data_IF_459258930807
#
_entry.id   IF_459258930807
#
_cell.length_a   1.000
_cell.length_b   1.000
_cell.length_c   1.000
_cell.angle_alpha   90.00
_cell.angle_beta   90.00
_cell.angle_gamma   90.00
#
_symmetry.space_group_name_H-M   'P 1'
#
loop_
_entity.id
_entity.type
_entity.pdbx_description
1 polymer ?
#
# COMPACT_ATOMS: atom_id res chain seq x y z
N UNK A 1 -1.94 -13.96 10.83
CA UNK A 1 -2.31 -12.73 11.14
C UNK A 1 -1.16 -11.47 11.24
N UNK A 2 -0.68 -11.21 10.26
CA UNK A 2 0.16 -10.27 10.23
C UNK A 2 0.10 -9.03 10.99
N UNK A 3 1.19 -8.70 11.59
CA UNK A 3 1.19 -7.46 12.80
C UNK A 3 0.81 -5.92 12.02
N UNK A 4 0.82 -5.88 10.14
CA UNK A 4 0.63 -5.12 9.77
C UNK A 4 -0.95 -4.56 9.69
N UNK A 5 -1.55 -5.50 9.75
CA UNK A 5 -3.37 -5.57 9.94
C UNK A 5 -3.44 -4.71 11.12
N UNK A 6 -3.14 -4.33 12.10
CA UNK A 6 -3.14 -4.00 13.35
C UNK A 6 -3.08 -2.29 12.99
N UNK A 7 -1.83 -1.55 12.51
CA UNK A 7 -1.21 -0.34 12.17
C UNK A 7 -3.03 0.40 11.30
N UNK A 8 -3.34 -0.54 9.74
CA UNK A 8 -4.28 0.20 8.90
C UNK A 8 -5.51 -0.02 10.21
N UNK A 9 -5.84 -0.96 10.90
CA UNK A 9 -7.07 -0.97 12.30
C UNK A 9 -6.54 0.48 12.95
N UNK A 10 -5.97 0.90 13.52
CA UNK A 10 -5.21 1.67 14.50
C UNK A 10 -5.83 3.01 13.77
N UNK A 11 -5.59 3.50 12.79
CA UNK A 11 -6.08 4.83 12.51
C UNK A 11 -7.20 4.84 11.26
N UNK A 12 -7.59 3.70 11.24
CA UNK A 12 -9.15 3.46 10.31
C UNK A 12 -10.23 4.50 10.67
N UNK A 13 -10.27 3.99 12.17
CA UNK A 13 -11.42 4.92 12.94
C UNK A 13 -11.27 6.52 12.76
N UNK A 14 -9.86 6.80 12.79
CA UNK A 14 -9.37 8.47 12.47
C UNK A 14 -9.91 8.66 11.26
N UNK A 15 -9.57 7.99 10.50
CA UNK A 15 -9.56 8.22 8.60
C UNK A 15 -10.96 8.00 8.59
N UNK A 16 -12.07 7.05 8.79
CA UNK A 16 -13.55 7.08 8.31
C UNK A 16 -14.07 8.45 9.33
N UNK A 17 -13.81 8.90 10.82
CA UNK A 17 -13.77 10.04 10.94
C UNK A 17 -14.05 11.17 10.37
N UNK A 18 -12.79 11.43 9.67
CA UNK A 18 -12.22 12.43 9.14
C UNK A 18 -13.13 12.65 7.68
N UNK A 19 -13.15 11.33 7.27
CA UNK A 19 -13.95 11.17 5.88
C UNK A 19 -15.74 11.32 6.33
N UNK A 20 -16.05 11.83 7.74
CA UNK A 20 -17.57 12.58 7.95
C UNK A 20 -18.55 11.09 8.53
N UNK A 21 -17.74 9.93 9.00
CA UNK A 21 -18.34 9.21 10.14
C UNK A 21 -18.87 9.34 11.42
N UNK A 22 -19.74 9.13 11.74
CA UNK A 22 -19.87 9.26 13.62
C UNK A 22 -18.91 8.03 14.19
N UNK A 23 -18.36 8.56 15.29
CA UNK A 23 -17.27 7.17 15.79
C UNK A 23 -17.61 5.97 16.12
N UNK A 24 -18.88 6.15 16.29
CA UNK A 24 -19.44 4.22 16.13
C UNK A 24 -20.01 3.76 15.19
N UNK A 25 -20.39 4.56 13.60
CA UNK A 25 -20.25 4.10 12.34
C UNK A 25 -18.44 4.05 11.92
N UNK A 26 -17.71 4.98 12.77
CA UNK A 26 -16.16 4.43 12.09
C UNK A 26 -15.86 3.01 12.50
N UNK A 27 -16.46 2.58 13.98
CA UNK A 27 -16.27 1.15 14.29
C UNK A 27 -16.13 0.12 13.77
N UNK A 28 -17.44 0.36 13.37
CA UNK A 28 -17.93 -0.85 12.47
C UNK A 28 -17.61 -0.65 11.08
N UNK A 29 -17.30 0.02 10.30
CA UNK A 29 -16.77 0.63 9.10
C UNK A 29 -15.44 -0.49 9.19
N UNK A 30 -14.51 -0.13 10.20
CA UNK A 30 -12.82 -0.32 10.28
C UNK A 30 -13.31 -1.76 11.03
N UNK A 31 -14.01 -2.61 11.45
CA UNK A 31 -14.28 -3.75 11.69
C UNK A 31 -14.29 -5.08 9.83
N UNK A 32 -15.21 -3.94 9.25
CA UNK A 32 -15.93 -4.19 8.11
C UNK A 32 -13.88 -4.22 6.91
N UNK A 33 -13.73 -3.38 6.98
CA UNK A 33 -12.55 -3.24 6.40
C UNK A 33 -11.84 -4.17 6.67
N UNK A 34 -11.47 -4.80 8.17
CA UNK A 34 -10.28 -5.95 8.51
C UNK A 34 -11.14 -7.41 8.08
N UNK A 35 -12.34 -7.32 8.11
CA UNK A 35 -12.74 -8.57 7.04
C UNK A 35 -12.60 -8.75 6.04
N UNK A 36 -12.83 -7.32 5.04
CA UNK A 36 -12.26 -7.08 3.38
C UNK A 36 -10.77 -7.86 3.03
N UNK A 37 -9.86 -6.87 3.85
CA UNK A 37 -8.26 -7.23 3.82
C UNK A 37 -8.60 -8.74 4.37
N UNK A 38 -8.64 -9.33 5.19
CA UNK A 38 -8.61 -11.22 4.96
C UNK A 38 -9.02 -11.55 4.08
N UNK A 39 -10.16 -11.67 3.70
CA UNK A 39 -11.20 -11.81 2.15
C UNK A 39 -10.15 -11.75 1.08
N UNK A 40 -9.98 -10.07 0.55
CA UNK A 40 -8.88 -9.59 -0.02
C UNK A 40 -7.43 -10.48 -0.02
N UNK A 41 -6.82 -10.60 0.97
CA UNK A 41 -5.67 -11.57 1.42
C UNK A 41 -5.69 -12.75 0.79
N UNK A 42 -6.77 -13.57 0.74
CA UNK A 42 -6.84 -15.06 0.46
C UNK A 42 -7.35 -15.12 -1.02
N UNK A 43 -7.78 -13.99 -1.85
CA UNK A 43 -8.26 -13.86 -2.97
C UNK A 43 -6.79 -13.22 -3.43
N UNK A 44 -5.90 -13.07 -3.04
CA UNK A 44 -4.47 -12.03 -3.32
C UNK A 44 -3.81 -13.61 -4.32
N UNK A 45 -3.23 -14.41 -3.13
CA UNK A 45 -2.63 -15.50 -3.56
C UNK A 45 -2.57 -16.22 -4.40
N UNK A 46 -4.09 -16.72 -4.95
CA UNK A 46 -4.04 -17.53 -5.99
C UNK A 46 -4.11 -16.12 -7.73
N UNK A 47 -4.01 -15.20 -7.18
CA UNK A 47 -4.10 -13.92 -8.14
C UNK A 47 -2.30 -13.59 -8.75
N UNK A 48 -1.56 -13.48 -7.69
CA UNK A 48 -0.53 -13.83 -7.73
C UNK A 48 0.86 -14.70 -8.48
N UNK A 49 -0.10 -15.76 -8.28
CA UNK A 49 0.07 -16.94 -9.22
C UNK A 49 0.09 -16.80 -10.55
N UNK A 50 -1.10 -16.49 -10.69
CA UNK A 50 -1.32 -16.15 -12.23
C UNK A 50 -1.10 -14.75 -12.91
N UNK A 51 -1.21 -13.41 -12.61
CA UNK A 51 -1.04 -12.39 -12.85
C UNK A 51 0.44 -11.88 -12.58
N UNK A 52 1.07 -12.40 -11.41
CA UNK A 52 2.42 -11.86 -11.43
C UNK A 52 2.90 -11.25 -10.47
N UNK A 53 3.56 -10.66 -9.50
CA UNK A 53 3.91 -9.97 -8.69
C UNK A 53 3.78 -8.35 -8.92
N UNK A 54 5.21 -8.29 -9.82
CA UNK A 54 5.02 -7.21 -10.58
C UNK A 54 3.32 -6.08 -10.49
N UNK A 55 2.91 -6.89 -11.47
CA UNK A 55 1.82 -6.79 -12.00
C UNK A 55 0.66 -6.04 -10.82
N UNK A 56 0.49 -7.28 -10.43
CA UNK A 56 -0.30 -6.92 -9.28
C UNK A 56 0.13 -5.63 -7.94
N UNK A 57 1.35 -5.60 -7.41
CA UNK A 57 1.50 -4.31 -7.27
C UNK A 57 1.48 -3.37 -7.89
N UNK A 58 1.41 -3.02 -9.47
CA UNK A 58 1.63 -1.88 -9.96
C UNK A 58 -0.16 -1.56 -10.08
N UNK A 59 -1.08 -2.59 -10.08
CA UNK A 59 -2.60 -2.56 -10.16
C UNK A 59 -2.74 -1.91 -8.62
N UNK A 60 -2.37 -2.66 -7.29
CA UNK A 60 -2.51 -1.92 -6.28
C UNK A 60 -1.98 -0.53 -6.36
N UNK A 61 -0.95 -0.25 -6.41
CA UNK A 61 -0.50 1.20 -6.22
C UNK A 61 -1.17 2.37 -7.11
N UNK A 62 -1.61 1.81 -8.36
CA UNK A 62 -2.01 2.57 -9.27
C UNK A 62 -3.63 2.68 -8.76
N UNK A 63 -4.44 1.80 -7.92
CA UNK A 63 -5.96 2.05 -7.34
C UNK A 63 -5.73 2.92 -6.21
N UNK A 64 -4.86 2.63 -5.47
CA UNK A 64 -4.67 3.32 -4.19
C UNK A 64 -4.37 4.59 -4.44
N UNK A 65 -3.77 5.14 -5.56
CA UNK A 65 -3.54 6.46 -6.15
C UNK A 65 -4.44 7.28 -6.01
N UNK A 66 -5.44 6.58 -7.50
CA UNK A 66 -6.75 6.84 -7.74
C UNK A 66 -7.77 7.05 -6.79
N UNK A 67 -7.91 6.16 -5.96
CA UNK A 67 -8.86 6.17 -4.86
C UNK A 67 -8.49 7.63 -3.51
N UNK A 68 -6.72 7.67 -3.47
CA UNK A 68 -6.45 8.67 -2.78
C UNK A 68 -6.95 10.05 -3.03
N UNK A 69 -6.95 10.28 -4.21
CA UNK A 69 -7.21 11.50 -5.06
C UNK A 69 -8.80 11.68 -4.86
N UNK A 70 -9.72 10.62 -5.31
CA UNK A 70 -11.08 10.50 -5.14
C UNK A 70 -11.45 11.40 -3.31
N UNK A 71 -10.56 10.58 -2.63
CA UNK A 71 -10.64 10.57 -1.32
C UNK A 71 -10.48 12.58 -0.88
N UNK A 72 -9.63 12.87 -1.55
CA UNK A 72 -9.71 14.15 -1.30
C UNK A 72 -10.30 15.23 -1.96
N UNK A 73 -10.65 15.12 -3.01
CA UNK A 73 -11.84 15.58 -3.60
C UNK A 73 -13.42 15.55 -3.18
N UNK A 74 -13.40 14.15 -2.28
CA UNK A 74 -14.53 14.22 -1.65
C UNK A 74 -14.29 15.16 -0.39
N UNK A 75 -13.53 15.21 0.51
CA UNK A 75 -13.14 15.55 1.67
C UNK A 75 -13.65 17.12 1.32
N UNK A 76 -13.05 18.11 0.49
CA UNK A 76 -12.66 19.44 -0.31
C UNK A 76 -14.49 19.83 -0.72
N UNK A 77 -15.17 18.73 -0.70
CA UNK A 77 -16.48 19.15 -1.07
C UNK A 77 -17.55 18.75 -0.28
N UNK A 78 -17.20 18.09 0.81
CA UNK A 78 -18.33 17.61 1.73
C UNK A 78 -18.85 18.49 2.30
N UNK A 79 -18.36 19.81 2.28
CA UNK A 79 -19.48 20.85 3.28
C UNK A 79 -20.07 21.33 2.73
N UNK A 80 -20.17 21.58 1.13
CA UNK A 80 -21.45 21.84 0.33
C UNK A 80 -22.30 20.90 -0.44
N UNK A 81 -21.69 19.28 -0.19
CA UNK A 81 -22.70 18.26 -0.29
C UNK A 81 -22.92 17.45 0.40
N UNK A 82 -23.57 17.08 1.64
CA UNK A 82 -23.90 16.43 2.41
C UNK A 82 -23.25 14.81 2.11
N UNK A 83 -24.02 14.36 0.72
CA UNK A 83 -23.76 13.13 0.06
C UNK A 83 -22.44 12.73 -0.02
N UNK A 84 -21.04 13.34 -0.73
CA UNK A 84 -19.88 13.22 -0.92
C UNK A 84 -19.19 12.33 0.76
N UNK A 85 -20.08 12.71 1.75
CA UNK A 85 -19.44 11.83 2.90
C UNK A 85 -19.42 10.15 2.20
N UNK A 86 -20.57 9.71 1.89
CA UNK A 86 -20.26 8.85 1.40
C UNK A 86 -19.31 7.71 0.20
N UNK A 87 -19.25 9.19 -0.78
CA UNK A 87 -18.24 8.75 -1.44
C UNK A 87 -16.79 8.67 -0.71
N UNK A 88 -16.34 9.85 0.01
CA UNK A 88 -15.51 9.36 0.96
C UNK A 88 -14.93 8.30 1.69
N UNK A 89 -16.20 7.50 2.13
CA UNK A 89 -16.40 5.91 2.84
C UNK A 89 -16.23 5.12 1.54
N UNK A 90 -16.95 5.16 0.48
CA UNK A 90 -16.59 4.07 -0.71
C UNK A 90 -14.99 3.82 -1.12
N UNK A 91 -14.81 5.48 -1.11
CA UNK A 91 -13.13 5.06 -1.74
C UNK A 91 -12.44 4.92 -0.65
N UNK A 92 -12.03 5.51 0.46
CA UNK A 92 -11.71 4.45 1.25
C UNK A 92 -11.87 2.82 1.29
N UNK A 93 -13.05 2.63 1.67
CA UNK A 93 -13.19 1.37 1.01
C UNK A 93 -12.10 0.55 0.26
N UNK A 94 -12.38 1.37 -1.18
CA UNK A 94 -11.74 0.88 -2.45
C UNK A 94 -10.21 1.25 -2.34
N UNK A 95 -9.92 2.08 -1.54
CA UNK A 95 -8.14 2.10 -1.63
C UNK A 95 -7.98 0.74 -0.58
N UNK A 96 -8.53 0.25 0.48
CA UNK A 96 -7.96 -0.96 1.43
C UNK A 96 -7.87 -2.05 0.47
N UNK A 97 -9.14 -2.38 -0.24
CA UNK A 97 -9.07 -3.21 -0.96
C UNK A 97 -7.80 -3.48 -2.25
N UNK A 98 -7.57 -2.18 -2.56
CA UNK A 98 -6.35 -2.04 -3.62
C UNK A 98 -5.25 -2.44 -2.80
N UNK A 99 -4.85 -1.78 -1.44
CA UNK A 99 -3.79 -1.94 -1.01
C UNK A 99 -3.72 -3.60 -0.44
N UNK A 100 -4.39 -4.17 -0.23
CA UNK A 100 -4.33 -5.72 0.04
C UNK A 100 -4.10 -6.63 -1.33
N UNK A 101 -5.13 -6.17 -2.24
CA UNK A 101 -4.31 -6.99 -3.66
C UNK A 101 -3.08 -6.92 -3.99
N UNK A 102 -1.80 -5.62 -3.45
CA UNK A 102 -0.79 -6.00 -3.90
C UNK A 102 0.42 -5.04 -2.82
N UNK A 103 0.18 -4.24 -2.53
CA UNK A 103 1.24 -3.48 -1.65
C UNK A 103 1.07 -4.21 -0.25
N UNK A 104 -0.21 -4.97 0.50
CA UNK A 104 0.01 -5.35 1.53
C UNK A 104 0.98 -6.55 1.92
N UNK A 105 0.92 -7.68 0.63
CA UNK A 105 1.69 -9.00 0.25
C UNK A 105 3.12 -9.18 -0.38
N UNK A 106 2.62 -8.50 -1.23
CA UNK A 106 3.77 -8.24 -1.97
C UNK A 106 5.04 -8.03 -1.89
N UNK A 107 5.27 -6.43 -1.24
CA UNK A 107 6.63 -6.37 -0.91
C UNK A 107 7.51 -7.64 0.20
N UNK A 108 6.65 -8.37 1.43
CA UNK A 108 7.02 -9.24 2.06
C UNK A 108 7.53 -10.17 0.87
N UNK A 109 6.86 -10.89 0.00
CA UNK A 109 7.13 -11.86 -0.81
C UNK A 109 8.42 -11.87 -1.65
N UNK A 110 8.50 -10.48 -2.29
CA UNK A 110 9.32 -9.98 -3.39
C UNK A 110 10.69 -10.05 -2.65
N UNK A 111 10.53 -9.72 -1.31
CA UNK A 111 12.28 -9.68 -0.90
C UNK A 111 12.66 -11.36 0.00
N UNK A 112 11.46 -12.06 -0.17
CA UNK A 112 11.82 -13.65 -0.16
C UNK A 112 12.43 -13.72 -1.50
N UNK A 113 12.00 -13.85 -2.37
CA UNK A 113 12.03 -14.27 -3.65
C UNK A 113 13.80 -13.30 -4.65
N UNK A 114 13.84 -11.96 -4.24
CA UNK A 114 14.77 -11.18 -4.70
C UNK A 114 16.72 -11.82 -4.15
N UNK A 115 16.40 -12.82 -2.96
CA UNK A 115 17.92 -12.88 -2.66
C UNK A 115 17.79 -14.69 -2.43
N UNK A 116 18.99 -15.06 -3.17
CA UNK A 116 19.28 -16.31 -2.47
C UNK A 116 19.76 -16.82 -1.29
N UNK A 117 19.52 -18.09 -0.18
CA UNK A 117 18.97 -18.25 1.01
C UNK A 117 20.38 -18.01 1.48
N UNK A 118 21.55 -17.44 1.28
CA UNK A 118 22.75 -16.98 1.90
C UNK A 118 22.46 -15.32 2.30
N UNK A 119 22.30 -14.69 1.97
CA UNK A 119 21.79 -13.12 2.12
C UNK A 119 20.42 -12.87 2.91
N UNK A 120 19.35 -13.45 2.15
CA UNK A 120 18.23 -13.50 2.43
C UNK A 120 18.35 -13.16 4.21
N UNK A 121 17.92 -13.87 4.73
CA UNK A 121 17.79 -13.64 6.51
C UNK A 121 18.00 -12.25 6.67
N UNK A 122 19.52 -11.75 6.12
CA UNK A 122 19.37 -10.19 5.95
C UNK A 122 19.33 -9.17 5.52
N UNK A 123 18.74 -9.91 4.86
CA UNK A 123 17.90 -8.79 3.66
C UNK A 123 16.69 -8.26 4.47
N UNK A 124 15.97 -9.86 4.84
CA UNK A 124 14.68 -9.31 5.45
C UNK A 124 14.69 -8.44 6.54
N UNK A 125 15.67 -8.94 7.50
CA UNK A 125 15.75 -8.25 8.57
C UNK A 125 15.98 -6.44 8.34
N UNK A 126 16.48 -5.94 7.37
CA UNK A 126 16.73 -4.58 6.89
C UNK A 126 15.33 -3.97 6.02
N UNK A 127 14.57 -4.64 5.55
CA UNK A 127 13.30 -4.69 4.80
C UNK A 127 12.45 -4.62 6.07
N UNK A 128 12.46 -5.34 7.21
CA UNK A 128 11.31 -5.40 8.45
C UNK A 128 11.91 -4.09 9.07
N UNK A 129 13.06 -3.80 9.50
CA UNK A 129 13.42 -3.02 10.10
C UNK A 129 12.54 -1.20 9.49
N UNK A 130 13.28 -1.05 7.66
CA UNK A 130 12.85 -0.12 7.88
C UNK A 130 11.10 -0.05 7.10
N UNK A 131 10.48 -1.03 7.31
CA UNK A 131 9.24 -1.18 7.40
C UNK A 131 9.26 -0.51 8.50
N UNK A 132 9.04 -0.74 10.07
CA UNK A 132 8.79 -0.90 11.37
C UNK A 132 9.11 0.57 11.76
N UNK A 133 9.99 1.27 10.96
CA UNK A 133 10.84 2.47 11.38
C UNK A 133 9.33 3.36 10.61
N UNK A 134 9.61 3.36 8.98
CA UNK A 134 8.03 3.90 8.23
C UNK A 134 7.04 4.12 8.76
N UNK A 135 6.79 2.90 9.03
CA UNK A 135 5.54 3.01 10.27
C UNK A 135 5.51 3.73 11.32
N UNK A 136 6.38 3.63 12.49
CA UNK A 136 6.59 4.56 13.75
C UNK A 136 6.49 5.88 13.07
N UNK A 137 7.22 6.48 12.13
CA UNK A 137 7.38 7.56 11.46
C UNK A 137 5.75 8.60 10.83
N UNK A 138 5.19 7.39 10.18
CA UNK A 138 4.13 7.72 10.13
C UNK A 138 2.79 8.07 11.05
N UNK A 139 3.03 7.05 12.19
CA UNK A 139 2.10 7.00 12.90
C UNK A 139 2.15 7.85 13.90
N UNK A 140 3.77 8.72 14.36
CA UNK A 140 3.97 10.22 15.02
C UNK A 140 3.15 11.19 14.12
N UNK A 141 3.92 11.04 13.09
CA UNK A 141 3.46 12.35 12.03
C UNK A 141 2.01 12.48 11.57
N UNK A 142 1.28 11.43 11.44
CA UNK A 142 -0.02 11.61 10.57
C UNK A 142 -1.31 12.36 11.48
N UNK A 143 -1.56 12.44 12.85
CA UNK A 143 -2.11 13.47 13.67
C UNK A 143 -1.73 15.02 13.45
N UNK A 144 -0.36 15.41 13.30
CA UNK A 144 0.26 16.91 13.36
C UNK A 144 -0.37 17.07 11.41
N UNK A 145 0.14 15.94 10.41
CA UNK A 145 -0.20 16.25 9.05
C UNK A 145 -2.05 16.40 8.95
N UNK A 146 -2.77 15.86 9.69
CA UNK A 146 -4.24 16.02 9.54
C UNK A 146 -4.74 17.41 10.37
N UNK A 147 -3.74 17.93 11.35
CA UNK A 147 -3.87 19.15 11.75
C UNK A 147 -2.98 20.17 10.86
N UNK A 148 -2.41 20.38 9.81
CA UNK A 148 -2.10 21.03 9.10
C UNK A 148 -2.59 21.23 7.91
N UNK A 149 -2.94 20.09 7.19
CA UNK A 149 -3.03 19.88 5.89
C UNK A 149 -4.89 19.78 5.67
N UNK A 150 -5.83 19.25 6.86
CA UNK A 150 -6.80 19.28 6.90
C UNK A 150 -7.49 18.00 5.48
N UNK A 151 -8.52 18.69 4.87
CA UNK A 151 -8.80 18.45 3.81
C UNK A 151 -8.09 17.78 2.73
N UNK A 152 -6.60 18.13 2.64
CA UNK A 152 -5.64 17.77 1.59
C UNK A 152 -4.43 16.84 2.30
N UNK A 153 -4.88 16.07 3.44
CA UNK A 153 -4.11 14.89 4.28
C UNK A 153 -3.50 13.83 3.49
N UNK A 154 -4.98 13.45 1.91
CA UNK A 154 -3.78 12.48 1.37
C UNK A 154 -3.10 12.70 0.53
N UNK A 155 -2.83 13.83 -0.06
CA UNK A 155 -1.93 14.52 -1.45
C UNK A 155 -1.12 14.09 -1.30
N UNK A 156 0.18 14.36 0.11
CA UNK A 156 1.16 13.43 0.44
C UNK A 156 1.48 12.16 -0.08
N UNK A 157 0.30 11.60 0.64
CA UNK A 157 0.36 10.36 -0.04
C UNK A 157 0.34 9.84 -1.33
N UNK A 158 -0.23 10.63 -2.03
CA UNK A 158 -0.81 10.00 -3.44
C UNK A 158 0.59 10.24 -3.95
N UNK A 159 1.37 11.57 -3.81
CA UNK A 159 2.94 11.90 -4.50
C UNK A 159 3.60 10.43 -4.28
N UNK A 160 3.88 10.07 -2.74
CA UNK A 160 4.80 8.80 -2.41
C UNK A 160 4.23 7.63 -3.24
N UNK A 161 2.74 7.37 -3.45
CA UNK A 161 2.31 6.64 -4.06
C UNK A 161 2.67 6.71 -5.94
N UNK A 162 2.67 7.94 -6.22
CA UNK A 162 2.97 7.74 -7.54
C UNK A 162 4.82 7.29 -7.93
N UNK A 163 5.12 7.75 -6.75
CA UNK A 163 6.80 7.51 -6.60
C UNK A 163 7.29 6.08 -6.59
N UNK A 164 6.43 5.33 -6.02
CA UNK A 164 6.14 3.91 -5.75
C UNK A 164 6.07 3.29 -7.05
N UNK A 165 5.01 3.98 -7.54
CA UNK A 165 4.90 3.40 -9.08
C UNK A 165 5.40 3.79 -10.05
N UNK A 166 6.21 4.27 -10.17
CA UNK A 166 7.36 4.53 -11.08
C UNK A 166 8.35 3.90 -10.63
N UNK A 167 8.50 3.61 -9.59
CA UNK A 167 9.86 3.40 -8.79
C UNK A 167 9.61 1.57 -9.18
N UNK A 168 8.41 1.17 -8.89
CA UNK A 168 8.26 -0.27 -9.15
C UNK A 168 7.80 -0.59 -11.00
N UNK A 169 7.16 0.52 -11.44
CA UNK A 169 7.44 0.29 -12.97
C UNK A 169 8.81 -0.36 -13.70
N UNK A 170 10.11 0.54 -12.99
CA UNK A 170 11.33 0.81 -13.61
C UNK A 170 12.55 -0.26 -12.83
N UNK A 171 12.39 -0.37 -11.24
CA UNK A 171 13.24 -0.87 -10.88
C UNK A 171 13.23 -2.18 -10.26
N UNK A 172 11.67 -2.70 -10.36
CA UNK A 172 11.20 -3.95 -9.95
C UNK A 172 10.99 -4.88 -11.19
N UNK A 173 11.59 -5.72 -10.85
CA UNK A 173 12.13 -7.43 -12.09
C UNK A 173 10.23 -8.16 -12.20
N UNK A 174 10.06 -8.90 -12.82
CA UNK A 174 8.95 -10.08 -12.29
C UNK A 174 9.64 -11.19 -11.74
N UNK A 175 8.70 -11.08 -10.88
CA UNK A 175 9.82 -12.62 -10.44
C UNK A 175 9.09 -14.26 -10.45
N UNK A 176 8.01 -14.21 -11.08
CA UNK A 176 6.90 -15.14 -11.53
C UNK A 176 7.65 -16.38 -12.34
N UNK A 177 7.63 -17.45 -12.07
CA UNK A 177 8.12 -18.19 -12.67
C UNK A 177 9.53 -18.11 -13.26
N UNK A 178 10.64 -17.87 -12.02
CA UNK A 178 12.05 -17.57 -12.04
C UNK A 178 12.44 -18.15 -10.79
N UNK A 179 13.75 -18.60 -11.29
CA UNK A 179 14.40 -19.19 -10.47
C UNK A 179 15.38 -18.53 -9.64
N UNK A 180 16.05 -18.42 -8.44
CA UNK A 180 17.01 -17.33 -7.97
C UNK A 180 17.92 -17.00 -8.69
N UNK A 181 18.63 -17.72 -9.42
CA UNK A 181 19.65 -17.43 -10.24
C UNK A 181 19.38 -16.11 -11.89
N UNK A 182 18.19 -16.96 -11.98
CA UNK A 182 17.76 -16.17 -13.29
C UNK A 182 17.32 -14.66 -12.17
N UNK A 183 16.44 -14.10 -11.62
CA UNK A 183 16.33 -13.05 -10.84
C UNK A 183 17.91 -12.40 -10.15
N UNK A 184 18.64 -13.17 -9.95
CA UNK A 184 19.99 -12.55 -9.85
C UNK A 184 20.91 -12.25 -10.80
N UNK A 185 20.96 -12.93 -11.89
CA UNK A 185 21.06 -12.43 -13.23
C UNK A 185 20.40 -11.29 -14.19
N UNK A 186 18.80 -11.30 -13.30
CA UNK A 186 18.79 -9.68 -14.21
C UNK A 186 19.21 -8.63 -13.41
N UNK A 187 19.39 -8.66 -12.15
CA UNK A 187 20.47 -7.18 -11.63
C UNK A 187 21.30 -6.91 -12.37
N UNK A 188 22.40 -7.82 -12.29
CA UNK A 188 23.97 -8.28 -12.77
C UNK A 188 23.84 -7.79 -14.08
N UNK A 189 22.98 -8.34 -15.22
CA UNK A 189 22.69 -7.33 -16.39
C UNK A 189 22.17 -5.97 -16.48
N UNK A 190 21.32 -5.42 -15.70
CA UNK A 190 20.93 -4.08 -15.09
C UNK A 190 22.04 -3.37 -14.45
N UNK A 191 22.92 -4.06 -13.99
CA UNK A 191 24.23 -3.06 -13.56
C UNK A 191 25.10 -2.79 -14.54
N UNK A 192 25.14 -3.85 -15.60
CA UNK A 192 26.40 -4.06 -16.86
C UNK A 192 25.67 -2.94 -17.63
N UNK A 193 24.93 -2.48 -17.94
CA UNK A 193 24.10 -1.56 -18.83
C UNK A 193 23.90 -0.15 -18.61
N UNK A 194 24.34 -0.09 -17.10
CA UNK A 194 24.34 1.22 -16.42
C UNK A 194 26.12 1.79 -16.57
N UNK A 195 26.82 0.66 -17.06
CA UNK A 195 28.43 1.15 -16.96
C UNK A 195 28.98 1.00 -18.26
N UNK A 196 28.04 1.22 -19.51
CA UNK A 196 28.35 1.57 -21.14
C UNK A 196 27.49 3.02 -20.92
N UNK A 197 26.93 3.43 -20.37
CA UNK A 197 26.29 4.33 -20.64
C UNK A 197 26.86 5.64 -19.63
#
# INVERSE_FOLDING_TARGET
>A
MSYDDVEVLYYSTSLFTAAGLEEWQSKYATLGVGSVMVIMTLVSIPLMDRAGRRTLHLYGLGGMFIFSIFITISLLIKEMMGWMTFISVISTLCFVIFFSVGPGSIPWMITAELFSQGPRPAAMSIAVLVNWLSNFIVGIGFPKMQETFENYTFLPFSVLLACFWVFTYYKVPETKNKTFEEIAALFQRGADRNIED
#
